data_IF_347034775896
#
_entry.id   IF_347034775896
#
_cell.length_a   1.000
_cell.length_b   1.000
_cell.length_c   1.000
_cell.angle_alpha   90.00
_cell.angle_beta   90.00
_cell.angle_gamma   90.00
#
_symmetry.space_group_name_H-M   'P 1'
#
loop_
_entity.id
_entity.type
_entity.pdbx_description
1 polymer ?
#
# COMPACT_ATOMS: atom_id res chain seq x y z
N UNK A 1 4.64 20.01 -14.45
CA UNK A 1 3.56 19.64 -15.78
C UNK A 1 2.31 20.58 -15.92
N UNK A 2 1.88 20.87 -16.01
CA UNK A 2 0.34 21.54 -16.60
C UNK A 2 -0.59 20.23 -17.32
N UNK A 3 -1.35 19.46 -16.23
CA UNK A 3 -1.90 17.89 -16.78
C UNK A 3 -2.76 19.35 -17.73
N UNK A 4 -3.72 18.15 -19.07
CA UNK A 4 -4.65 18.65 -19.60
C UNK A 4 -5.77 18.32 -18.84
N UNK A 5 -6.40 18.92 -17.76
CA UNK A 5 -7.70 18.11 -17.31
C UNK A 5 -8.95 17.71 -18.53
N UNK A 6 -9.47 18.25 -19.51
CA UNK A 6 -9.93 17.85 -20.44
C UNK A 6 -9.36 16.29 -21.03
N UNK A 7 -8.29 16.28 -21.35
CA UNK A 7 -7.67 14.98 -21.51
C UNK A 7 -7.88 13.85 -21.01
N UNK A 8 -7.35 14.27 -19.31
CA UNK A 8 -7.60 13.59 -18.56
C UNK A 8 -8.67 12.91 -18.38
N UNK A 9 -9.86 14.44 -18.09
CA UNK A 9 -10.93 13.44 -18.11
C UNK A 9 -11.56 12.29 -18.78
N UNK A 10 -11.36 12.67 -20.23
CA UNK A 10 -11.77 11.88 -21.30
C UNK A 10 -11.01 10.22 -21.01
N UNK A 11 -10.14 10.66 -21.07
CA UNK A 11 -9.23 9.14 -20.43
C UNK A 11 -9.89 8.28 -19.65
N UNK A 12 -9.72 8.96 -18.75
CA UNK A 12 -10.16 8.35 -17.66
C UNK A 12 -11.84 7.71 -17.17
N UNK A 13 -12.72 8.74 -18.02
CA UNK A 13 -14.36 8.27 -18.47
C UNK A 13 -13.91 7.27 -19.54
N UNK A 14 -12.73 6.86 -20.47
CA UNK A 14 -12.99 6.41 -21.31
C UNK A 14 -12.84 4.77 -20.10
N UNK A 15 -12.35 4.56 -19.44
CA UNK A 15 -11.91 3.26 -18.56
C UNK A 15 -13.09 3.04 -17.59
N UNK A 16 -13.78 4.09 -17.12
CA UNK A 16 -14.77 4.08 -16.04
C UNK A 16 -16.50 2.64 -16.36
N UNK A 17 -16.39 1.95 -15.81
CA UNK A 17 -18.02 1.38 -16.60
C UNK A 17 -18.56 1.77 -16.03
N UNK A 18 -18.84 2.97 -15.28
CA UNK A 18 -20.02 3.80 -15.36
C UNK A 18 -20.07 5.15 -15.54
N UNK A 19 -18.88 5.35 -16.42
CA UNK A 19 -18.40 7.02 -17.02
C UNK A 19 -18.20 7.72 -15.71
N UNK A 20 -18.31 7.26 -14.55
CA UNK A 20 -18.01 8.31 -13.32
C UNK A 20 -16.33 8.40 -12.96
N UNK A 21 -15.76 9.81 -12.57
CA UNK A 21 -14.37 9.85 -12.64
C UNK A 21 -14.40 10.40 -11.30
N UNK A 22 -13.03 10.65 -10.59
CA UNK A 22 -12.58 10.93 -9.51
C UNK A 22 -11.90 12.11 -10.36
N UNK A 23 -11.95 12.99 -9.17
CA UNK A 23 -10.90 14.81 -9.19
C UNK A 23 -10.78 14.72 -7.69
N UNK A 24 -9.19 14.66 -7.69
CA UNK A 24 -8.85 14.92 -6.19
C UNK A 24 -7.77 16.12 -6.37
N UNK A 25 -7.51 16.50 -5.10
CA UNK A 25 -6.60 17.45 -4.84
C UNK A 25 -5.04 16.72 -5.36
N UNK A 26 -3.90 17.21 -5.80
CA UNK A 26 -3.27 16.44 -5.81
C UNK A 26 -1.79 16.77 -4.45
N UNK A 27 -1.78 15.86 -3.47
CA UNK A 27 -0.97 16.15 -2.26
C UNK A 27 0.45 16.15 -2.57
N UNK A 28 1.44 16.77 -2.65
CA UNK A 28 2.74 16.40 -3.12
C UNK A 28 3.59 15.81 -1.69
N UNK A 29 4.70 14.51 -1.85
CA UNK A 29 5.16 14.25 -0.39
C UNK A 29 5.31 12.41 -0.81
N UNK A 30 5.76 12.14 0.43
CA UNK A 30 6.25 10.34 0.43
C UNK A 30 5.35 9.73 0.51
N UNK A 31 4.91 8.77 0.08
CA UNK A 31 3.62 7.62 0.34
C UNK A 31 4.20 6.62 0.61
N UNK A 32 3.48 5.99 1.43
CA UNK A 32 3.31 4.79 2.25
C UNK A 32 2.31 3.54 1.90
N UNK A 33 2.42 2.28 2.01
CA UNK A 33 1.10 1.74 2.00
C UNK A 33 1.43 0.89 3.01
N UNK A 34 0.41 0.44 3.76
CA UNK A 34 -0.25 0.15 5.05
C UNK A 34 -1.28 -1.19 4.71
N UNK A 35 -0.72 -2.29 5.75
CA UNK A 35 -1.68 -3.77 5.68
C UNK A 35 -2.31 -3.53 6.78
N UNK A 36 -3.12 -3.69 7.39
CA UNK A 36 -3.33 -4.40 8.65
C UNK A 36 -4.55 -5.68 8.32
N UNK A 37 -4.83 -6.12 10.00
CA UNK A 37 -6.00 -6.77 10.73
C UNK A 37 -6.90 -6.63 11.46
N UNK A 38 -7.99 -5.83 11.19
CA UNK A 38 -8.92 -5.30 12.05
C UNK A 38 -9.33 -6.83 12.68
N UNK A 39 -9.50 -6.27 14.15
CA UNK A 39 -10.15 -7.46 15.16
C UNK A 39 -11.01 -6.51 15.92
N UNK A 40 -12.18 -6.98 15.98
CA UNK A 40 -13.25 -6.52 17.10
C UNK A 40 -13.27 -4.73 16.84
N UNK A 41 -13.15 -4.26 15.30
CA UNK A 41 -12.90 -2.79 15.07
C UNK A 41 -11.11 -2.43 15.71
N UNK A 42 -10.12 -3.11 16.27
CA UNK A 42 -8.97 -2.58 16.73
C UNK A 42 -7.89 -2.80 15.12
N UNK A 43 -7.11 -2.09 14.26
CA UNK A 43 -6.36 -2.09 13.29
C UNK A 43 -5.18 -2.72 14.07
N UNK A 44 -4.68 -4.07 13.33
CA UNK A 44 -3.23 -4.12 13.80
C UNK A 44 -2.23 -3.71 12.45
N UNK A 45 -1.36 -2.96 12.53
CA UNK A 45 -0.74 -2.78 11.27
C UNK A 45 0.75 -3.17 11.43
N UNK A 46 1.20 -4.65 10.78
CA UNK A 46 1.93 -5.17 10.39
C UNK A 46 2.78 -4.88 9.43
N UNK A 47 2.22 -4.67 8.50
CA UNK A 47 2.21 -3.77 7.18
C UNK A 47 2.48 -2.46 6.89
N UNK A 48 4.02 -1.99 6.79
CA UNK A 48 4.11 -0.53 6.53
C UNK A 48 5.65 -0.42 5.46
N UNK A 49 5.38 0.16 4.48
CA UNK A 49 6.31 0.09 3.23
C UNK A 49 6.72 1.62 2.58
N UNK A 50 7.29 2.09 2.83
CA UNK A 50 7.45 2.92 1.41
C UNK A 50 7.58 3.02 0.11
N UNK A 51 6.38 4.07 -0.39
CA UNK A 51 6.47 3.68 -2.01
C UNK A 51 7.41 4.48 -2.99
N UNK A 52 7.70 3.34 -4.02
CA UNK A 52 9.36 4.52 -4.86
C UNK A 52 8.22 4.69 -6.13
N UNK A 53 8.74 6.03 -6.40
CA UNK A 53 8.10 6.89 -7.70
C UNK A 53 8.83 7.23 -8.10
N UNK A 54 10.42 6.64 -8.61
CA UNK A 54 11.34 7.08 -9.19
C UNK A 54 11.33 7.47 -10.57
N UNK A 55 10.21 7.40 -11.34
CA UNK A 55 9.55 7.94 -12.73
C UNK A 55 8.96 8.85 -13.01
N UNK A 56 8.24 9.03 -11.81
CA UNK A 56 7.17 9.98 -11.67
C UNK A 56 6.70 11.42 -13.14
N UNK A 57 8.19 11.89 -12.94
CA UNK A 57 8.25 12.93 -13.80
C UNK A 57 8.03 12.40 -15.52
N UNK A 58 9.10 10.92 -15.56
CA UNK A 58 9.30 10.59 -17.14
C UNK A 58 8.05 10.14 -17.29
N UNK A 59 7.35 9.76 -16.78
CA UNK A 59 6.29 8.84 -17.45
C UNK A 59 4.84 10.23 -16.87
N UNK A 60 4.65 11.04 -16.54
CA UNK A 60 3.69 11.62 -16.14
C UNK A 60 2.83 12.16 -17.78
N UNK A 61 1.31 11.67 -17.91
CA UNK A 61 0.37 11.65 -16.47
C UNK A 61 0.60 10.47 -15.75
N UNK A 62 1.02 9.68 -16.46
CA UNK A 62 1.45 8.03 -15.44
C UNK A 62 1.41 7.78 -14.31
N UNK A 63 1.01 7.58 -13.00
CA UNK A 63 1.36 7.57 -11.74
C UNK A 63 2.36 5.83 -11.61
N UNK A 64 3.69 5.56 -12.46
CA UNK A 64 3.77 4.72 -12.43
C UNK A 64 4.67 4.35 -10.58
N UNK A 65 4.10 3.07 -10.06
CA UNK A 65 4.99 2.82 -9.29
C UNK A 65 6.01 1.77 -9.34
N UNK A 66 7.75 1.90 -8.80
CA UNK A 66 8.45 0.98 -9.44
C UNK A 66 9.06 0.27 -8.32
N UNK A 67 8.22 0.40 -6.92
CA UNK A 67 8.68 -1.02 -6.18
C UNK A 67 8.66 -0.45 -5.02
N UNK A 68 9.01 -0.72 -3.58
CA UNK A 68 9.06 -0.33 -2.09
C UNK A 68 9.93 -0.56 -1.51
N UNK A 69 9.78 -0.23 -0.13
CA UNK A 69 10.85 -0.94 0.84
C UNK A 69 10.56 -0.84 2.66
N UNK A 70 10.50 -1.88 2.82
CA UNK A 70 10.66 -1.79 4.62
C UNK A 70 12.32 -1.86 5.34
N UNK A 71 11.85 -1.98 6.54
CA UNK A 71 11.24 -0.87 7.36
C UNK A 71 10.95 0.52 6.44
N UNK A 72 9.82 0.97 6.90
CA UNK A 72 9.77 2.79 6.33
C UNK A 72 10.60 3.64 6.99
N UNK A 73 11.52 4.66 6.22
CA UNK A 73 11.85 5.50 7.19
C UNK A 73 11.14 6.75 7.92
N UNK A 74 10.30 6.85 7.33
CA UNK A 74 9.15 7.69 8.50
C UNK A 74 10.02 7.33 10.06
N UNK A 75 9.83 8.35 10.99
CA UNK A 75 10.14 8.55 12.43
C UNK A 75 8.91 8.16 12.69
N UNK A 76 9.09 7.14 13.90
CA UNK A 76 8.11 6.54 14.62
C UNK A 76 6.81 7.49 15.20
N UNK A 77 6.96 8.34 15.08
CA UNK A 77 5.53 9.77 15.73
C UNK A 77 4.25 9.66 14.34
N UNK A 78 5.40 10.24 13.16
CA UNK A 78 4.63 9.62 12.35
C UNK A 78 4.52 8.43 11.57
N UNK A 79 4.49 7.41 11.50
CA UNK A 79 3.96 6.19 11.77
C UNK A 79 3.13 5.58 12.56
N UNK A 80 3.12 6.43 13.55
CA UNK A 80 2.24 6.28 14.84
C UNK A 80 0.81 7.14 13.99
N UNK A 81 1.21 8.12 13.48
CA UNK A 81 0.00 8.99 13.35
C UNK A 81 -0.75 8.29 12.00
N UNK A 82 0.26 7.67 11.33
CA UNK A 82 -0.46 6.98 10.36
C UNK A 82 -1.40 5.86 10.60
N UNK A 83 -0.81 4.70 11.23
CA UNK A 83 -2.02 3.71 11.85
C UNK A 83 -3.16 4.50 13.03
N UNK A 84 -2.96 5.46 13.25
CA UNK A 84 -3.90 6.18 13.89
C UNK A 84 -4.97 6.45 12.89
N UNK A 85 -4.60 7.12 11.69
CA UNK A 85 -5.22 7.64 10.49
C UNK A 85 -6.16 6.38 10.13
N UNK A 86 -5.24 5.45 9.69
CA UNK A 86 -5.68 3.75 9.00
C UNK A 86 -6.55 3.58 10.18
N UNK A 87 -6.75 3.85 11.23
CA UNK A 87 -7.80 2.73 12.24
C UNK A 87 -9.01 3.70 12.60
N UNK A 88 -9.08 4.83 12.50
CA UNK A 88 -9.73 6.07 12.15
C UNK A 88 -10.73 5.77 10.66
N UNK A 89 -9.87 6.23 10.21
CA UNK A 89 -10.45 5.36 8.44
C UNK A 89 -11.36 4.39 8.42
N UNK A 90 -10.90 2.96 8.89
CA UNK A 90 -11.42 2.00 9.24
C UNK A 90 -12.26 1.77 10.12
N UNK A 91 -12.29 2.60 11.10
CA UNK A 91 -13.68 2.39 11.74
C UNK A 91 -15.01 3.38 11.25
N UNK A 92 -14.39 4.64 10.26
CA UNK A 92 -15.46 5.12 9.93
C UNK A 92 -15.93 4.37 7.90
N UNK A 93 -15.60 3.37 7.94
CA UNK A 93 -16.18 2.22 6.92
C UNK A 93 -16.86 1.81 7.55
N UNK A 94 -16.92 1.49 9.34
CA UNK A 94 -17.68 0.16 9.61
C UNK A 94 -16.92 -0.76 9.51
N UNK A 95 -15.64 -0.99 9.22
CA UNK A 95 -14.96 -2.26 9.32
C UNK A 95 -14.65 -3.10 10.81
N UNK A 96 -14.86 -3.95 11.01
CA UNK A 96 -15.29 -4.03 12.33
C UNK A 96 -14.25 -5.89 12.05
N UNK A 97 -13.95 -6.79 11.51
CA UNK A 97 -13.19 -8.11 11.12
C UNK A 97 -12.71 -7.72 9.55
N UNK A 98 -11.74 -8.05 9.18
CA UNK A 98 -10.84 -8.21 8.15
C UNK A 98 -9.95 -7.41 7.73
N UNK A 99 -9.65 -7.56 6.76
CA UNK A 99 -8.27 -7.08 6.44
C UNK A 99 -8.41 -5.12 5.46
N UNK A 100 -7.59 -4.28 5.74
CA UNK A 100 -7.45 -3.26 5.27
C UNK A 100 -6.10 -2.86 4.42
N UNK A 101 -6.14 -2.30 3.56
CA UNK A 101 -4.93 -1.94 2.15
C UNK A 101 -5.37 -0.38 2.94
N UNK A 102 -4.05 0.51 2.83
CA UNK A 102 -4.15 1.68 2.69
C UNK A 102 -2.85 2.22 2.18
N UNK A 103 -3.25 3.34 1.59
CA UNK A 103 -2.18 4.37 0.53
C UNK A 103 -2.37 5.52 0.93
N UNK A 104 -1.35 5.66 1.43
CA UNK A 104 -0.69 7.10 2.31
C UNK A 104 -0.12 8.20 2.02
N UNK A 105 -0.41 9.28 2.27
CA UNK A 105 0.47 10.53 1.33
C UNK A 105 0.97 11.09 2.41
N UNK A 106 1.72 11.72 3.26
CA UNK A 106 2.46 12.50 4.27
C UNK A 106 2.42 13.53 3.05
N UNK A 107 1.58 15.10 3.47
CA UNK A 107 1.78 15.70 2.62
C UNK A 107 1.96 17.28 3.96
N UNK A 108 2.70 18.14 3.61
CA UNK A 108 2.92 19.23 5.19
C UNK A 108 2.77 18.44 6.52
N UNK A 109 3.76 17.17 6.61
CA UNK A 109 4.39 16.61 7.73
C UNK A 109 2.65 16.18 8.45
N UNK A 110 1.49 15.66 7.38
CA UNK A 110 0.34 15.04 8.33
C UNK A 110 0.13 14.09 7.20
N UNK A 111 -0.36 13.24 7.77
CA UNK A 111 -1.11 11.77 6.65
C UNK A 111 -2.27 12.09 6.27
N UNK A 112 -2.48 11.59 5.26
CA UNK A 112 -3.66 12.03 3.95
C UNK A 112 -4.06 10.77 3.61
N UNK A 113 -5.62 9.97 3.72
CA UNK A 113 -5.31 8.80 3.02
C UNK A 113 -6.00 8.79 1.81
N UNK A 114 -5.03 8.02 0.73
CA UNK A 114 -5.14 8.15 -0.75
C UNK A 114 -6.40 7.22 -1.07
N UNK A 115 -6.36 6.12 -0.65
CA UNK A 115 -7.45 5.00 -0.89
C UNK A 115 -7.38 4.46 0.25
N UNK A 116 -8.07 3.45 0.48
CA UNK A 116 -8.53 2.24 1.55
C UNK A 116 -9.29 1.54 0.78
N UNK A 117 -8.72 -0.03 1.11
CA UNK A 117 -9.08 -1.38 0.17
C UNK A 117 -9.71 -2.00 1.01
N UNK A 118 -10.97 -2.91 1.23
CA UNK A 118 -11.13 -4.15 2.10
C UNK A 118 -10.56 -4.95 1.57
N UNK A 119 -9.42 -5.36 1.20
CA UNK A 119 -8.33 -6.62 0.49
C UNK A 119 -7.48 -6.30 1.09
N UNK A 120 -6.87 -7.48 0.94
CA UNK A 120 -5.18 -8.10 0.85
C UNK A 120 -4.60 -7.01 -0.08
N UNK A 121 -3.38 -6.65 -0.51
CA UNK A 121 -2.68 -6.09 -1.23
C UNK A 121 -1.68 -6.98 -2.35
N UNK A 122 -1.91 -6.65 -3.93
CA UNK A 122 -1.02 -7.32 -4.53
C UNK A 122 0.12 -7.30 -4.53
N UNK A 123 1.45 -7.09 -4.94
CA UNK A 123 2.51 -6.51 -5.92
C UNK A 123 3.90 -7.32 -4.51
N UNK A 124 2.92 -8.77 -4.20
CA UNK A 124 4.04 -9.24 -3.04
C UNK A 124 3.84 -8.88 -1.94
N UNK A 125 3.43 -7.57 -1.23
CA UNK A 125 3.20 -7.46 -0.22
C UNK A 125 2.78 -7.68 0.88
N UNK A 126 1.34 -8.38 0.90
CA UNK A 126 0.97 -9.23 2.21
C UNK A 126 1.87 -10.23 2.33
N UNK A 127 2.14 -11.03 1.46
CA UNK A 127 2.78 -12.86 1.41
C UNK A 127 3.63 -12.78 1.24
N UNK A 128 4.78 -11.48 0.83
CA UNK A 128 6.31 -11.78 1.07
C UNK A 128 7.11 -10.60 1.79
N UNK A 129 6.54 -9.79 1.67
CA UNK A 129 7.48 -8.45 2.36
C UNK A 129 7.33 -8.18 3.36
N UNK A 130 5.98 -8.23 3.78
CA UNK A 130 5.70 -8.55 5.47
C UNK A 130 6.38 -9.49 6.13
N UNK A 131 6.18 -10.47 5.81
CA UNK A 131 6.79 -12.17 6.33
C UNK A 131 7.62 -11.81 6.59
N UNK A 132 8.99 -11.71 5.40
CA UNK A 132 10.34 -11.18 5.38
C UNK A 132 10.86 -9.99 6.33
N UNK A 133 9.97 -8.87 6.67
CA UNK A 133 10.47 -8.10 7.24
C UNK A 133 10.33 -8.31 8.74
N UNK A 134 8.83 -8.34 8.99
CA UNK A 134 8.29 -8.97 10.41
C UNK A 134 8.57 -10.03 10.53
N UNK A 135 7.96 -10.80 9.71
CA UNK A 135 8.36 -12.38 10.55
C UNK A 135 6.34 -12.77 10.87
N UNK A 136 5.34 -11.92 10.32
CA UNK A 136 3.94 -11.57 10.60
C UNK A 136 3.48 -12.56 9.38
N UNK A 137 2.55 -13.74 9.66
CA UNK A 137 1.89 -14.33 8.78
C UNK A 137 0.82 -13.61 8.99
N UNK A 138 0.46 -12.46 8.20
CA UNK A 138 -0.77 -11.34 7.76
C UNK A 138 -1.82 -12.76 7.09
N UNK A 139 -1.65 -13.16 5.76
CA UNK A 139 -2.71 -13.67 5.02
C UNK A 139 -2.53 -15.03 6.04
N UNK A 140 -2.22 -15.85 6.48
CA UNK A 140 -2.68 -17.11 7.36
C UNK A 140 -3.44 -16.48 8.62
N UNK A 141 -3.30 -15.53 9.13
CA UNK A 141 -4.27 -14.99 10.30
C UNK A 141 -5.57 -13.85 9.65
N UNK A 142 -5.59 -13.58 8.51
CA UNK A 142 -6.67 -13.47 7.55
C UNK A 142 -7.42 -14.57 6.94
N UNK A 143 -7.49 -15.24 6.92
CA UNK A 143 -8.09 -16.48 5.98
C UNK A 143 -8.46 -17.19 7.77
N UNK A 144 -7.55 -17.57 8.71
CA UNK A 144 -8.20 -17.80 9.90
C UNK A 144 -8.94 -16.87 10.62
N UNK A 145 -9.20 -15.89 10.25
CA UNK A 145 -10.40 -14.73 11.05
C UNK A 145 -11.60 -15.48 10.13
N UNK A 146 -11.41 -14.88 8.53
CA UNK A 146 -12.48 -15.64 7.72
C UNK A 146 -13.31 -16.66 8.29
N UNK A 147 -12.23 -17.94 8.92
CA UNK A 147 -12.86 -18.71 8.86
C UNK A 147 -13.72 -19.31 10.68
N UNK A 148 -13.80 -18.00 10.88
CA UNK A 148 -14.43 -17.84 12.22
C UNK A 148 -13.44 -18.32 13.73
N UNK A 149 -12.09 -18.02 13.49
CA UNK A 149 -11.12 -18.69 14.57
C UNK A 149 -10.53 -17.28 15.09
N UNK A 150 -10.19 -17.19 16.81
CA UNK A 150 -10.16 -16.34 16.95
C UNK A 150 -8.35 -15.87 16.86
N UNK A 151 -8.01 -15.00 16.90
CA UNK A 151 -6.79 -14.75 16.64
C UNK A 151 -5.79 -14.18 17.40
N UNK A 152 -5.24 -14.14 18.46
CA UNK A 152 -3.86 -13.66 19.13
C UNK A 152 -3.34 -12.51 18.22
N UNK A 153 -3.48 -11.11 18.78
CA UNK A 153 -3.21 -10.09 18.46
C UNK A 153 -1.93 -9.94 18.38
N UNK A 154 -1.01 -10.88 19.53
CA UNK A 154 0.62 -11.11 19.90
C UNK A 154 1.05 -11.54 18.26
N UNK A 155 -0.09 -12.36 17.42
CA UNK A 155 0.56 -12.91 16.37
C UNK A 155 0.81 -12.11 15.08
N UNK A 156 0.28 -10.93 15.39
CA UNK A 156 0.34 -9.73 14.33
C UNK A 156 1.26 -8.58 14.76
N UNK A 157 1.97 -8.86 16.39
CA UNK A 157 3.47 -8.01 16.31
C UNK A 157 4.39 -8.63 15.85
N UNK A 158 5.24 -7.12 15.20
CA UNK A 158 6.74 -7.83 14.73
C UNK A 158 7.53 -8.87 15.32
N UNK A 159 7.86 -9.91 14.79
CA UNK A 159 9.09 -10.52 15.86
C UNK A 159 10.68 -10.25 15.70
N UNK A 160 10.60 -9.24 14.49
CA UNK A 160 11.94 -8.89 13.54
C UNK A 160 11.92 -7.72 12.77
N UNK A 161 12.91 -7.42 12.41
CA UNK A 161 12.76 -5.79 11.67
C UNK A 161 13.44 -5.91 10.85
N UNK A 162 13.70 -6.95 9.68
CA UNK A 162 14.96 -6.78 8.37
C UNK A 162 14.16 -6.12 7.25
N UNK A 163 15.78 -5.56 6.56
CA UNK A 163 15.44 -4.79 5.45
C UNK A 163 14.89 -5.73 4.59
N UNK A 164 13.78 -5.06 4.20
CA UNK A 164 13.28 -5.63 2.45
C UNK A 164 13.03 -4.76 1.34
N UNK A 165 13.40 -5.11 0.04
CA UNK A 165 13.17 -3.92 -0.80
C UNK A 165 12.64 -4.43 -1.77
N UNK A 166 11.91 -3.79 -2.96
CA UNK A 166 11.18 -4.70 -4.20
C UNK A 166 11.60 -3.19 -5.05
N UNK A 167 11.44 -3.80 -6.40
CA UNK A 167 11.80 -3.19 -7.60
C UNK A 167 11.62 -3.69 -8.65
N UNK A 168 10.55 -3.17 -9.56
CA UNK A 168 10.28 -3.45 -10.67
C UNK A 168 11.11 -2.85 -11.88
N UNK A 169 11.25 -3.72 -12.52
CA UNK A 169 11.89 -3.23 -13.54
C UNK A 169 11.32 -3.48 -14.79
N UNK A 170 11.28 -1.98 -15.47
CA UNK A 170 10.55 -1.59 -16.97
C UNK A 170 11.59 -1.90 -18.05
N UNK A 171 11.43 -3.05 -18.73
CA UNK A 171 12.42 -3.22 -19.97
C UNK A 171 12.06 -2.70 -20.93
N UNK A 172 12.67 -2.12 -22.11
CA UNK A 172 12.15 -1.58 -23.38
C UNK A 172 11.56 -2.79 -24.10
N UNK A 173 10.16 -1.49 -25.22
CA UNK A 173 9.42 -2.36 -25.49
C UNK A 173 9.80 -3.36 -26.42
N UNK A 174 9.21 -4.71 -26.18
CA UNK A 174 9.86 -5.98 -26.90
C UNK A 174 9.67 -7.20 -26.45
N UNK A 175 10.01 -7.82 -27.16
CA UNK A 175 10.14 -9.23 -26.00
C UNK A 175 11.10 -9.23 -25.22
N UNK A 176 10.87 -10.43 -23.74
CA UNK A 176 11.88 -10.50 -23.18
C UNK A 176 12.15 -12.25 -23.40
N UNK A 177 13.38 -12.54 -24.03
CA UNK A 177 14.49 -13.42 -24.48
C UNK A 177 14.68 -14.37 -23.03
N UNK A 178 15.76 -13.54 -22.32
CA UNK A 178 16.11 -13.92 -21.09
C UNK A 178 16.22 -13.14 -20.25
N UNK A 179 16.29 -13.21 -18.72
CA UNK A 179 16.37 -12.81 -17.60
C UNK A 179 17.77 -13.19 -16.74
N UNK A 180 19.41 -12.25 -16.47
CA UNK A 180 20.21 -12.54 -16.17
C UNK A 180 20.50 -12.14 -14.68
N UNK A 181 21.37 -13.38 -13.64
CA UNK A 181 21.64 -12.91 -12.78
C UNK A 181 20.43 -12.47 -11.56
N UNK A 182 19.25 -13.28 -12.12
CA UNK A 182 18.01 -13.54 -11.10
C UNK A 182 18.43 -14.60 -9.59
N UNK A 183 19.38 -15.18 -9.72
CA UNK A 183 19.74 -16.35 -8.70
C UNK A 183 20.62 -15.24 -7.85
N UNK A 184 21.52 -14.54 -8.19
CA UNK A 184 22.40 -13.95 -7.47
C UNK A 184 22.13 -13.03 -6.35
#
# INVERSE_FOLDING_TARGET
QEVDLDWAYEVARGHSPTGRVMLERFLPGPQVSTESLVIEGNAYTPGFADRNYEYLERYAPHIIENGGQLPSHLNVTTQQAVRDLVQKAASSMGIRNGVVKGDIVLADGQPYVIELAARLSGGYFCTHEIPLNTGVDLVGAAIRQALGESIDTKELLPKWNRPVAQRYLFPSLGVVRAVEGADR
#
